data_IF_397006800455
#
_entry.id   IF_397006800455
#
_cell.length_a   1.000
_cell.length_b   1.000
_cell.length_c   1.000
_cell.angle_alpha   90.00
_cell.angle_beta   90.00
_cell.angle_gamma   90.00
#
_symmetry.space_group_name_H-M   'P 1'
#
loop_
_entity.id
_entity.type
_entity.pdbx_description
1 polymer ?
#
# COMPACT_ATOMS: atom_id res chain seq x y z
N UNK A 1 -9.75 -17.45 -9.35
CA UNK A 1 -9.13 -16.86 -8.07
C UNK A 1 -10.14 -16.80 -7.35
N UNK A 2 -9.18 -17.46 -6.12
CA UNK A 2 -10.05 -17.97 -5.39
C UNK A 2 -10.35 -16.38 -4.17
N UNK A 3 -10.55 -15.07 -4.76
CA UNK A 3 -10.67 -13.78 -3.79
C UNK A 3 -9.90 -13.45 -3.09
N UNK A 4 -9.96 -12.89 -1.78
CA UNK A 4 -9.04 -12.29 -0.09
C UNK A 4 -8.86 -13.90 0.16
N UNK A 5 -9.63 -14.69 0.16
CA UNK A 5 -9.02 -15.97 1.23
C UNK A 5 -7.94 -16.45 0.03
N UNK A 6 -7.83 -16.67 -0.76
CA UNK A 6 -6.54 -17.08 -1.68
C UNK A 6 -5.53 -16.37 -1.32
N UNK A 7 -5.40 -15.04 -0.81
CA UNK A 7 -4.47 -14.44 -0.31
C UNK A 7 -4.09 -14.41 0.88
N UNK A 8 -4.77 -15.02 1.78
CA UNK A 8 -4.57 -15.07 3.24
C UNK A 8 -4.12 -16.62 2.83
N UNK A 9 -4.41 -17.41 2.16
CA UNK A 9 -4.03 -18.70 2.25
C UNK A 9 -1.97 -18.59 1.55
N UNK A 10 -1.83 -17.93 0.68
CA UNK A 10 -0.84 -17.26 -0.35
C UNK A 10 0.30 -16.78 0.73
N UNK A 11 -0.42 -15.92 1.73
CA UNK A 11 0.53 -15.25 2.93
C UNK A 11 0.97 -16.63 3.50
N UNK A 12 -0.10 -17.23 3.94
CA UNK A 12 0.67 -17.92 4.77
C UNK A 12 1.55 -19.35 4.19
N UNK A 13 1.52 -18.99 2.92
CA UNK A 13 2.49 -20.06 2.21
C UNK A 13 4.39 -19.38 1.76
N UNK A 14 3.92 -17.83 1.83
CA UNK A 14 4.95 -17.35 1.81
C UNK A 14 5.79 -17.20 3.07
N UNK A 15 4.77 -17.07 4.41
CA UNK A 15 5.57 -16.92 5.54
C UNK A 15 6.56 -17.83 5.88
N UNK A 16 6.42 -19.03 5.42
CA UNK A 16 6.84 -20.31 5.31
C UNK A 16 7.95 -20.37 4.45
N UNK A 17 7.93 -19.84 3.18
CA UNK A 17 9.15 -19.79 2.07
C UNK A 17 10.44 -19.10 2.29
N UNK A 18 11.47 -19.69 2.41
CA UNK A 18 12.77 -19.12 2.42
C UNK A 18 12.88 -18.89 1.36
N UNK A 19 13.14 -17.81 0.32
CA UNK A 19 14.13 -17.54 -0.53
C UNK A 19 15.49 -16.78 0.03
N UNK A 20 17.03 -17.13 -0.78
CA UNK A 20 18.29 -16.03 -0.50
C UNK A 20 17.47 -14.74 -1.06
N UNK A 21 18.55 -13.85 -0.36
CA UNK A 21 18.20 -12.28 -0.92
C UNK A 21 18.43 -12.37 -2.83
N UNK A 22 19.25 -12.51 -2.91
CA UNK A 22 20.08 -13.02 -4.18
C UNK A 22 18.27 -13.57 -4.95
N UNK A 23 18.12 -14.86 -4.42
CA UNK A 23 17.18 -15.45 -5.23
C UNK A 23 15.24 -14.32 -5.49
N UNK A 24 15.51 -13.73 -4.47
CA UNK A 24 14.04 -13.03 -4.04
C UNK A 24 14.34 -11.47 -4.99
N UNK A 25 15.98 -11.30 -5.42
CA UNK A 25 15.88 -10.11 -6.02
C UNK A 25 15.91 -10.78 -7.82
N UNK A 26 16.48 -11.72 -8.06
CA UNK A 26 16.58 -11.93 -9.39
C UNK A 26 15.01 -12.82 -9.72
N UNK A 27 14.44 -13.18 -9.07
CA UNK A 27 12.89 -13.59 -9.37
C UNK A 27 11.96 -12.63 -9.13
N UNK A 28 11.93 -11.92 -8.25
CA UNK A 28 11.05 -11.06 -7.61
C UNK A 28 10.94 -9.68 -8.70
N UNK A 29 12.01 -8.89 -8.71
CA UNK A 29 12.64 -7.76 -10.24
C UNK A 29 11.75 -8.12 -11.29
N UNK A 30 12.21 -9.11 -11.72
CA UNK A 30 11.20 -9.57 -13.08
C UNK A 30 9.80 -9.86 -12.89
N UNK A 31 9.44 -10.17 -12.45
CA UNK A 31 8.10 -10.65 -11.38
C UNK A 31 7.73 -9.17 -11.39
N UNK A 32 8.03 -8.73 -10.51
CA UNK A 32 7.23 -6.97 -10.33
C UNK A 32 6.90 -6.51 -11.46
N UNK A 33 8.14 -6.27 -12.58
CA UNK A 33 8.57 -5.63 -13.57
C UNK A 33 7.48 -5.88 -14.27
N UNK A 34 6.84 -7.46 -14.53
CA UNK A 34 5.37 -7.79 -16.13
C UNK A 34 4.51 -7.17 -14.77
N UNK A 35 4.89 -7.85 -13.75
CA UNK A 35 3.13 -6.86 -13.52
C UNK A 35 3.02 -5.59 -13.48
N UNK A 36 3.79 -4.76 -12.82
CA UNK A 36 3.76 -3.04 -13.35
C UNK A 36 3.77 -2.81 -14.83
N UNK A 37 4.24 -3.52 -15.60
CA UNK A 37 4.02 -3.17 -17.03
C UNK A 37 2.37 -3.69 -17.55
N UNK A 38 1.76 -4.84 -16.98
CA UNK A 38 0.24 -4.73 -17.77
C UNK A 38 0.05 -3.83 -16.95
N UNK A 39 0.24 -3.66 -15.41
CA UNK A 39 -0.86 -2.27 -14.78
C UNK A 39 -0.84 -1.40 -15.93
N UNK A 40 0.45 -0.33 -15.87
CA UNK A 40 0.41 0.36 -16.67
C UNK A 40 0.14 0.95 -18.12
N UNK A 41 0.50 -0.93 -18.66
CA UNK A 41 -0.09 -0.33 -20.59
C UNK A 41 -1.25 -0.04 -20.28
N UNK A 42 -2.00 -1.36 -19.64
CA UNK A 42 -3.34 -1.75 -19.37
C UNK A 42 -3.86 0.13 -19.24
N UNK A 43 -3.57 0.62 -17.47
CA UNK A 43 -4.25 1.51 -17.75
C UNK A 43 -4.10 2.65 -18.38
N UNK A 44 -2.65 2.85 -19.35
CA UNK A 44 -2.42 4.02 -20.54
C UNK A 44 -3.59 3.83 -21.43
N UNK A 45 -4.02 2.50 -21.75
CA UNK A 45 -4.55 1.97 -22.69
C UNK A 45 -6.21 2.36 -22.23
N UNK A 46 -6.60 2.01 -21.27
CA UNK A 46 -7.89 2.15 -20.49
C UNK A 46 -8.62 4.22 -21.17
N UNK A 47 -7.39 5.16 -20.15
CA UNK A 47 -7.37 6.41 -20.31
C UNK A 47 -7.34 6.95 -21.59
N UNK A 48 -6.69 6.11 -22.87
CA UNK A 48 -6.46 6.75 -23.80
C UNK A 48 -8.21 6.36 -25.01
N UNK A 49 -9.06 5.70 -24.18
CA UNK A 49 -10.15 5.39 -24.64
C UNK A 49 -11.23 7.04 -25.02
N UNK A 50 -11.59 7.03 -25.76
CA UNK A 50 -12.53 8.53 -25.92
C UNK A 50 -13.75 8.15 -24.84
N UNK A 51 -14.26 7.04 -24.27
CA UNK A 51 -15.51 6.92 -23.16
C UNK A 51 -14.80 5.35 -22.45
N UNK A 52 -14.33 5.37 -21.14
CA UNK A 52 -14.46 4.96 -20.32
C UNK A 52 -14.82 4.55 -19.13
N UNK A 53 -14.85 3.52 -18.40
CA UNK A 53 -16.28 3.83 -16.93
C UNK A 53 -15.26 3.93 -15.62
N UNK A 54 -15.70 3.98 -14.72
CA UNK A 54 -14.58 4.25 -13.25
C UNK A 54 -13.89 2.64 -13.68
N UNK A 55 -15.10 1.80 -13.51
CA UNK A 55 -14.83 -0.03 -13.36
C UNK A 55 -13.67 0.10 -14.15
N UNK A 56 -13.22 0.59 -15.59
CA UNK A 56 -12.49 -0.13 -16.54
C UNK A 56 -11.11 0.83 -16.23
N UNK A 57 -11.29 1.92 -15.51
CA UNK A 57 -10.05 2.29 -15.07
C UNK A 57 -9.39 1.63 -13.30
N UNK A 58 -10.36 1.06 -12.77
CA UNK A 58 -10.22 0.04 -11.79
C UNK A 58 -9.52 -1.28 -11.93
N UNK A 59 -10.29 -1.75 -13.43
CA UNK A 59 -10.13 -3.26 -13.57
C UNK A 59 -8.52 -3.54 -13.14
N UNK A 60 -7.40 -3.02 -13.50
CA UNK A 60 -5.97 -3.49 -13.44
C UNK A 60 -5.33 -2.82 -11.93
N UNK A 61 -6.12 -2.01 -11.14
CA UNK A 61 -5.74 -1.94 -10.30
C UNK A 61 -6.40 -2.75 -8.89
N UNK A 62 -6.95 -3.94 -9.39
CA UNK A 62 -8.17 -4.54 -8.88
C UNK A 62 -7.48 -5.36 -7.82
N UNK A 63 -7.52 -5.42 -6.45
CA UNK A 63 -6.62 -6.22 -5.60
C UNK A 63 -6.12 -7.53 -6.02
N UNK A 64 -7.78 -8.41 -6.65
CA UNK A 64 -7.33 -9.97 -6.53
C UNK A 64 -6.43 -10.10 -7.77
N UNK A 65 -6.27 -9.57 -8.72
CA UNK A 65 -5.56 -9.77 -10.04
C UNK A 65 -4.23 -9.83 -10.14
N UNK A 66 -4.22 -10.88 -11.48
CA UNK A 66 -2.12 -11.59 -11.77
C UNK A 66 -1.77 -10.42 -11.55
N UNK A 67 -1.49 -9.98 -12.18
CA UNK A 67 -0.65 -8.48 -12.25
C UNK A 67 -0.14 -7.96 -10.62
N UNK A 68 -1.42 -7.93 -9.66
CA UNK A 68 -1.15 -7.35 -8.44
C UNK A 68 -0.13 -8.26 -7.60
N UNK A 69 -1.02 -9.65 -7.60
CA UNK A 69 0.00 -10.63 -7.41
C UNK A 69 1.09 -10.72 -7.33
N UNK A 70 1.72 -10.49 -8.89
CA UNK A 70 2.80 -10.76 -9.51
C UNK A 70 3.29 -9.02 -8.46
N UNK A 71 3.06 -8.38 -7.85
CA UNK A 71 3.89 -6.97 -7.81
C UNK A 71 4.75 -7.79 -6.24
N UNK A 72 3.19 -7.97 -5.87
CA UNK A 72 2.67 -7.66 -4.15
C UNK A 72 3.41 -9.30 -3.48
N UNK A 73 3.53 -10.17 -4.36
CA UNK A 73 5.07 -11.49 -3.95
C UNK A 73 6.06 -10.60 -3.12
N UNK A 74 6.71 -10.09 -4.70
CA UNK A 74 7.97 -9.73 -4.20
C UNK A 74 8.43 -8.47 -3.70
N UNK A 75 7.25 -8.08 -2.96
CA UNK A 75 7.41 -7.03 -1.99
C UNK A 75 7.27 -7.50 -0.80
N UNK A 76 6.60 -8.78 -0.53
CA UNK A 76 6.40 -9.22 0.68
C UNK A 76 7.37 -10.05 1.02
N UNK A 77 8.35 -10.99 -0.29
CA UNK A 77 9.33 -11.39 0.13
C UNK A 77 10.55 -10.74 0.83
N UNK A 78 10.43 -9.53 0.19
CA UNK A 78 11.83 -8.43 0.33
C UNK A 78 11.35 -8.26 1.85
N UNK A 79 9.93 -7.40 2.06
CA UNK A 79 9.69 -6.93 3.65
C UNK A 79 10.33 -8.38 4.53
N UNK A 80 9.99 -9.48 4.34
CA UNK A 80 10.55 -10.46 5.42
C UNK A 80 12.15 -10.61 5.75
N UNK A 81 12.77 -9.73 4.93
CA UNK A 81 14.20 -9.82 4.87
C UNK A 81 14.41 -8.58 5.93
N UNK A 82 13.85 -7.55 6.13
CA UNK A 82 14.08 -6.32 7.04
C UNK A 82 14.32 -6.24 8.24
N UNK A 83 15.33 -6.34 8.99
CA UNK A 83 15.84 -6.15 10.12
C UNK A 83 15.37 -4.84 11.33
N UNK A 84 14.14 -4.79 12.03
CA UNK A 84 13.97 -3.87 12.53
C UNK A 84 14.42 -4.24 14.07
N UNK A 85 15.71 -3.35 14.34
CA UNK A 85 16.72 -3.67 15.64
C UNK A 85 16.30 -2.51 16.25
N UNK A 86 16.01 -1.55 15.89
CA UNK A 86 15.83 0.07 16.52
C UNK A 86 14.46 -0.38 17.65
N UNK A 87 14.45 -0.11 18.73
CA UNK A 87 13.29 -0.26 20.21
C UNK A 87 12.15 1.25 19.34
N UNK A 88 12.88 2.39 19.11
CA UNK A 88 11.64 2.98 18.99
C UNK A 88 11.03 2.72 17.69
N UNK A 89 11.46 2.38 16.68
CA UNK A 89 11.03 1.87 15.43
C UNK A 89 9.89 0.26 15.60
N UNK A 90 10.53 -0.77 16.40
CA UNK A 90 9.60 -1.23 16.79
C UNK A 90 8.08 -1.28 17.46
N UNK A 91 8.65 0.13 18.79
CA UNK A 91 7.40 0.61 19.21
C UNK A 91 6.07 1.13 18.11
N UNK A 92 7.14 2.04 17.06
CA UNK A 92 6.02 2.77 16.54
C UNK A 92 5.37 2.09 15.17
N UNK A 93 5.94 0.78 14.51
CA UNK A 93 5.69 -0.10 13.56
C UNK A 93 4.47 -0.99 14.80
N UNK A 94 4.44 -1.50 15.67
CA UNK A 94 3.46 -2.19 16.72
C UNK A 94 2.32 -1.24 16.66
N UNK A 95 2.47 0.15 17.27
CA UNK A 95 1.25 1.52 17.21
C UNK A 95 0.56 1.41 15.62
N UNK A 96 1.68 1.78 14.94
CA UNK A 96 0.68 1.63 13.40
C UNK A 96 -0.27 0.32 13.06
N UNK A 97 0.57 -1.39 13.51
CA UNK A 97 -0.78 -2.45 13.58
C UNK A 97 -2.27 -1.70 14.32
N UNK A 98 -1.98 -1.72 15.47
CA UNK A 98 -2.90 -0.72 16.03
C UNK A 98 -3.97 0.30 15.50
N UNK A 99 -3.22 1.15 14.54
CA UNK A 99 -3.79 2.18 14.18
C UNK A 99 -4.44 1.95 12.71
N UNK A 100 -3.90 1.02 12.04
CA UNK A 100 -4.28 0.31 11.14
C UNK A 100 -5.45 0.57 10.33
N UNK A 101 -6.71 -0.03 10.99
CA UNK A 101 -7.57 0.18 10.68
C UNK A 101 -8.31 1.44 10.67
N UNK A 102 -7.78 2.51 11.52
CA UNK A 102 -8.43 3.78 11.60
C UNK A 102 -7.73 4.35 10.57
N UNK A 103 -6.45 4.34 10.59
CA UNK A 103 -5.62 4.68 9.33
C UNK A 103 -6.68 4.25 8.11
N UNK A 104 -6.69 3.44 7.31
CA UNK A 104 -7.16 3.08 6.50
C UNK A 104 -8.92 3.77 6.30
N UNK A 105 -9.57 3.72 7.30
CA UNK A 105 -10.75 4.51 7.18
C UNK A 105 -10.82 6.42 7.02
N UNK A 106 -9.79 7.13 7.12
CA UNK A 106 -9.61 8.22 7.20
C UNK A 106 -8.97 8.52 6.39
N UNK A 107 -7.69 8.19 5.71
CA UNK A 107 -6.39 8.45 4.90
C UNK A 107 -7.19 9.20 3.43
N UNK A 108 -8.30 8.57 2.98
CA UNK A 108 -8.59 9.13 2.07
C UNK A 108 -9.59 10.43 2.24
N UNK A 109 -9.64 11.08 3.20
CA UNK A 109 -10.08 12.09 3.87
C UNK A 109 -9.04 13.58 3.24
N UNK A 110 -7.52 12.58 3.38
CA UNK A 110 -6.28 13.64 3.22
C UNK A 110 -5.91 13.53 2.48
N UNK A 111 -6.49 12.59 1.29
CA UNK A 111 -5.53 11.97 -0.04
C UNK A 111 -5.46 13.11 -0.91
N UNK A 112 -6.38 13.90 -0.91
CA UNK A 112 -6.95 14.91 -2.22
C UNK A 112 -6.47 16.19 -1.46
N UNK A 113 -6.60 16.68 -0.72
CA UNK A 113 -6.03 17.77 -0.08
C UNK A 113 -4.39 18.19 -0.10
N UNK A 114 -3.94 16.21 -0.18
CA UNK A 114 -2.32 16.47 0.48
C UNK A 114 -1.78 16.66 -1.47
N UNK A 115 -2.44 16.00 -1.98
CA UNK A 115 -2.21 16.35 -3.99
C UNK A 115 -1.94 17.66 -4.03
N UNK A 116 -3.41 18.63 -3.30
CA UNK A 116 -3.74 19.94 -4.05
C UNK A 116 -2.53 20.54 -2.97
N UNK A 117 -1.95 20.29 -1.81
CA UNK A 117 -1.04 21.30 -1.37
C UNK A 117 0.11 20.51 -1.57
N UNK A 118 0.58 19.69 -2.98
CA UNK A 118 1.75 19.76 -3.02
C UNK A 118 1.89 20.31 -4.40
N UNK A 119 0.81 20.42 -5.36
CA UNK A 119 0.69 20.79 -6.47
C UNK A 119 0.90 23.01 -6.31
N UNK A 120 0.21 23.62 -5.13
CA UNK A 120 0.44 24.35 -4.29
C UNK A 120 2.32 25.06 -4.17
N UNK A 121 2.62 24.25 -3.65
CA UNK A 121 4.03 24.44 -3.61
C UNK A 121 5.10 24.30 -4.41
N UNK A 122 4.74 23.56 -5.70
CA UNK A 122 5.38 23.62 -6.97
C UNK A 122 6.20 22.50 -6.71
N UNK A 123 5.74 21.36 -6.48
CA UNK A 123 6.32 20.17 -6.09
C UNK A 123 6.46 19.10 -7.25
N UNK A 124 7.85 19.00 -7.23
CA UNK A 124 8.16 18.35 -8.88
C UNK A 124 7.28 16.95 -8.75
N UNK A 125 6.90 16.82 -10.24
CA UNK A 125 5.46 16.16 -10.71
C UNK A 125 6.03 14.46 -10.43
N UNK A 126 7.29 14.59 -10.14
CA UNK A 126 7.60 12.95 -9.80
C UNK A 126 7.59 12.66 -8.69
N UNK A 127 7.75 13.73 -7.53
CA UNK A 127 7.94 13.43 -5.89
C UNK A 127 6.34 14.10 -5.33
N UNK A 128 5.76 14.68 -6.20
CA UNK A 128 4.31 15.02 -5.85
C UNK A 128 3.20 13.94 -5.22
N UNK A 129 3.12 12.69 -5.65
CA UNK A 129 2.47 11.95 -5.41
C UNK A 129 3.16 11.29 -4.19
N UNK A 130 4.32 10.43 -4.26
CA UNK A 130 5.54 10.11 -2.92
C UNK A 130 5.11 11.17 -1.55
N UNK A 131 5.34 12.69 -1.65
CA UNK A 131 5.48 13.15 -1.16
C UNK A 131 3.90 13.52 -0.19
N UNK A 132 2.61 13.74 -1.19
CA UNK A 132 1.12 14.09 -0.51
C UNK A 132 1.20 12.37 -0.11
N UNK A 133 1.80 11.28 -0.17
CA UNK A 133 0.97 10.33 0.53
C UNK A 133 1.94 9.80 2.04
N UNK A 134 2.80 9.87 1.82
CA UNK A 134 3.68 10.05 3.56
C UNK A 134 2.89 11.20 4.45
N UNK A 135 2.59 12.62 3.22
CA UNK A 135 1.50 13.38 4.14
C UNK A 135 0.60 12.70 4.52
N UNK A 136 -0.42 12.67 4.06
CA UNK A 136 -1.83 12.22 4.06
C UNK A 136 -1.57 10.57 5.40
N UNK A 137 -0.54 9.98 5.03
CA UNK A 137 -0.51 9.06 5.75
C UNK A 137 -0.09 9.29 7.39
N UNK A 138 0.89 10.37 7.52
CA UNK A 138 1.65 10.94 8.72
C UNK A 138 0.50 11.67 9.32
N UNK A 139 -0.30 12.34 8.52
CA UNK A 139 -1.71 12.95 9.43
C UNK A 139 -2.46 12.28 10.10
N UNK A 140 -3.07 11.35 9.24
CA UNK A 140 -3.89 9.87 9.76
C UNK A 140 -3.76 8.98 10.53
N UNK A 141 -2.19 8.98 10.66
CA UNK A 141 -1.35 8.30 11.60
C UNK A 141 -1.72 9.14 12.72
N UNK A 142 -1.31 10.44 12.69
CA UNK A 142 -1.07 11.13 14.27
C UNK A 142 -2.40 11.31 14.99
N UNK A 143 -3.56 11.66 13.75
CA UNK A 143 -4.95 11.79 14.22
C UNK A 143 -5.39 10.20 15.19
N UNK A 144 -5.66 9.23 14.53
CA UNK A 144 -5.96 8.23 14.84
C UNK A 144 -5.08 7.67 16.03
N UNK A 145 -3.61 8.35 16.81
CA UNK A 145 -3.12 7.71 17.50
C UNK A 145 -3.74 8.52 18.92
N UNK A 146 -3.82 9.85 18.22
CA UNK A 146 -4.50 10.59 20.09
C UNK A 146 -5.66 10.61 19.42
N UNK A 147 -6.73 9.78 19.48
CA UNK A 147 -7.90 9.29 19.66
C UNK A 147 -8.04 8.10 20.45
N UNK A 148 -6.83 7.19 20.04
CA UNK A 148 -6.66 6.02 20.68
C UNK A 148 -6.40 6.10 22.27
N UNK A 149 -5.66 7.24 22.33
CA UNK A 149 -4.94 7.78 23.36
C UNK A 149 -5.62 8.65 24.34
N UNK A 150 -7.26 9.25 23.66
CA UNK A 150 -8.35 9.91 24.67
C UNK A 150 -9.25 9.41 24.90
N UNK A 151 -9.28 7.94 25.21
CA UNK A 151 -10.13 7.05 26.09
C UNK A 151 -10.59 5.98 25.67
N UNK A 152 -11.42 5.46 26.65
CA UNK A 152 -12.04 3.39 26.18
C UNK A 152 -12.74 3.60 25.14
N UNK A 153 -13.56 4.46 24.68
CA UNK A 153 -14.82 4.71 23.69
C UNK A 153 -14.05 4.60 22.69
N UNK A 154 -12.88 5.12 21.78
CA UNK A 154 -12.09 4.78 20.74
C UNK A 154 -11.56 3.75 19.97
N UNK A 155 -11.76 2.66 21.17
CA UNK A 155 -11.17 1.30 20.51
C UNK A 155 -12.58 0.78 20.01
N UNK A 156 -14.04 1.51 20.28
CA UNK A 156 -15.01 1.04 19.37
C UNK A 156 -15.45 1.65 18.08
N UNK A 157 -14.59 2.72 18.16
CA UNK A 157 -15.16 3.91 16.89
C UNK A 157 -13.90 3.11 15.74
N UNK A 158 -12.90 3.41 16.39
CA UNK A 158 -11.73 3.15 15.27
C UNK A 158 -10.95 1.65 15.25
N UNK A 159 -11.62 0.54 15.75
CA UNK A 159 -11.21 -0.79 15.77
C UNK A 159 -10.79 -0.97 17.30
#
# INVERSE_FOLDING_TARGET
FAGFNGYLLLGHYLKNLEWSLKKTLTIGIPMFAVGYAVTFLGFRHITALPEYTDEMLELFFTYCSLNVVMMTIPVFMLAKKVKVNSERMKKALANLTVCGFGIYMIHYFFTGPSVVLMRAIDMPIGLQIPVAAILAFAVSWGLVWLIYRAGKVAKYIVG
#
